data_IF_922144718378
#
_entry.id   IF_922144718378
#
_cell.length_a   1.000
_cell.length_b   1.000
_cell.length_c   1.000
_cell.angle_alpha   90.00
_cell.angle_beta   90.00
_cell.angle_gamma   90.00
#
_symmetry.space_group_name_H-M   'P 1'
#
loop_
_entity.id
_entity.type
_entity.pdbx_description
1 polymer ?
#
# COMPACT_ATOMS: atom_id res chain seq x y z
N UNK A 1 10.26 -9.93 22.39
CA UNK A 1 9.49 -9.05 23.39
C UNK A 1 8.33 -8.39 22.93
N UNK A 2 7.06 -8.33 23.02
CA UNK A 2 6.05 -8.08 22.11
C UNK A 2 5.46 -6.26 22.07
N UNK A 3 5.73 -5.57 21.24
CA UNK A 3 5.13 -4.25 20.92
C UNK A 3 4.85 -3.83 19.66
N UNK A 4 4.38 -2.48 19.62
CA UNK A 4 3.76 -1.77 18.01
C UNK A 4 4.63 -0.70 17.72
N UNK A 5 4.70 -1.05 16.71
CA UNK A 5 5.91 -0.15 16.22
C UNK A 5 4.85 1.51 16.06
N UNK A 6 5.31 2.65 16.79
CA UNK A 6 4.98 3.70 16.99
C UNK A 6 5.41 4.98 15.98
N UNK A 7 6.41 4.79 15.24
CA UNK A 7 6.62 5.56 14.12
C UNK A 7 7.77 5.08 13.72
N UNK A 8 7.97 5.47 12.10
CA UNK A 8 9.33 4.91 11.87
C UNK A 8 9.08 6.26 10.50
N UNK A 9 10.82 6.78 10.14
CA UNK A 9 11.15 7.61 9.34
C UNK A 9 11.53 6.87 7.82
N UNK A 10 10.70 7.63 6.88
CA UNK A 10 10.57 6.89 5.48
C UNK A 10 12.14 6.98 4.96
N UNK A 11 12.49 8.23 5.06
CA UNK A 11 14.16 8.08 4.28
C UNK A 11 15.19 7.16 4.89
N UNK A 12 15.38 7.45 5.87
CA UNK A 12 16.14 6.67 7.13
C UNK A 12 16.36 4.99 7.50
N UNK A 13 14.85 5.04 7.28
CA UNK A 13 14.40 3.33 7.92
C UNK A 13 14.65 3.52 9.72
N UNK A 14 14.89 4.30 10.56
CA UNK A 14 15.02 4.47 11.84
C UNK A 14 13.46 4.21 12.48
N UNK A 15 13.23 3.96 14.00
CA UNK A 15 12.39 4.37 14.10
C UNK A 15 11.75 4.27 15.99
N UNK A 16 10.92 4.01 16.48
CA UNK A 16 10.81 3.79 17.62
C UNK A 16 9.58 2.46 17.62
N UNK A 17 9.42 1.68 18.58
CA UNK A 17 8.45 0.96 19.06
C UNK A 17 8.39 0.80 20.83
N UNK A 18 6.67 1.22 20.76
CA UNK A 18 6.33 1.23 22.32
C UNK A 18 6.37 -0.36 22.38
N UNK A 19 7.51 -0.85 23.58
CA UNK A 19 6.80 -2.46 24.38
C UNK A 19 5.57 -2.69 25.13
N UNK A 20 5.31 -3.72 25.42
CA UNK A 20 4.26 -4.20 26.19
C UNK A 20 4.30 -3.74 27.82
N UNK A 21 5.69 -3.33 27.72
CA UNK A 21 6.27 -2.80 29.16
C UNK A 21 6.02 -1.06 29.44
N UNK A 22 5.36 -0.62 28.23
CA UNK A 22 5.16 0.54 28.07
C UNK A 22 6.30 1.81 27.92
N UNK A 23 7.52 0.62 27.67
CA UNK A 23 8.55 1.49 27.21
C UNK A 23 8.90 1.84 25.85
N UNK A 24 9.66 2.88 25.28
CA UNK A 24 10.41 2.88 23.94
C UNK A 24 11.09 2.41 23.60
N UNK A 25 11.46 2.25 22.56
CA UNK A 25 12.75 1.27 21.87
C UNK A 25 12.94 2.00 20.65
N UNK A 26 14.16 2.59 20.64
CA UNK A 26 14.51 2.98 19.09
C UNK A 26 15.01 1.79 18.53
N UNK A 27 14.98 1.69 16.83
CA UNK A 27 15.65 0.90 16.01
C UNK A 27 15.66 1.52 14.63
N UNK A 28 16.75 0.72 14.34
CA UNK A 28 17.47 1.15 12.83
C UNK A 28 16.94 0.07 12.11
N UNK A 29 17.10 0.66 10.15
CA UNK A 29 16.83 -0.27 9.51
C UNK A 29 17.39 -1.39 9.31
N UNK A 30 18.72 -1.95 9.76
CA UNK A 30 19.11 -3.14 9.70
C UNK A 30 18.77 -3.87 10.48
N UNK A 31 18.04 -3.85 11.92
CA UNK A 31 17.02 -4.33 12.83
C UNK A 31 15.77 -4.88 12.92
N UNK A 32 14.84 -4.22 11.09
CA UNK A 32 14.07 -4.69 10.90
C UNK A 32 14.49 -6.07 10.03
N UNK A 33 14.10 -7.14 10.62
CA UNK A 33 14.08 -8.51 10.29
C UNK A 33 12.73 -9.21 9.25
N UNK A 34 12.45 -8.39 8.07
CA UNK A 34 11.37 -9.41 7.28
C UNK A 34 11.23 -8.59 6.26
N UNK A 35 10.44 -8.46 5.27
CA UNK A 35 10.07 -7.93 3.80
C UNK A 35 9.62 -6.88 4.52
N UNK A 36 9.87 -5.76 3.23
CA UNK A 36 9.25 -4.33 3.78
C UNK A 36 8.04 -3.78 4.47
N UNK A 37 6.97 -4.78 4.31
CA UNK A 37 5.73 -4.72 5.17
C UNK A 37 5.81 -4.61 6.27
N UNK A 38 6.53 -4.56 7.27
CA UNK A 38 7.33 -4.18 8.60
C UNK A 38 7.16 -2.57 9.12
N UNK A 39 7.44 -1.68 7.61
CA UNK A 39 8.09 -0.86 7.98
C UNK A 39 6.53 0.62 8.29
N UNK A 40 6.36 0.16 9.19
CA UNK A 40 5.19 1.32 9.32
C UNK A 40 4.58 1.48 10.96
N UNK A 41 4.24 2.43 11.45
CA UNK A 41 3.71 2.45 12.83
C UNK A 41 2.29 1.72 12.47
N UNK A 42 2.07 1.74 13.80
CA UNK A 42 0.24 0.75 13.96
C UNK A 42 1.43 -1.03 14.28
N UNK A 43 2.08 -1.42 13.40
CA UNK A 43 2.50 -2.80 12.66
C UNK A 43 2.66 -3.58 14.65
N UNK A 44 1.94 -4.22 14.72
CA UNK A 44 2.45 -5.20 16.11
C UNK A 44 4.17 -6.27 15.54
N UNK A 45 4.60 -6.45 16.65
CA UNK A 45 6.10 -6.72 16.15
C UNK A 45 6.69 -7.80 17.43
N UNK A 46 7.17 -8.53 17.18
CA UNK A 46 8.11 -8.95 18.42
C UNK A 46 9.51 -8.91 18.32
N UNK A 47 10.17 -7.96 19.39
CA UNK A 47 11.68 -7.97 18.67
C UNK A 47 12.18 -8.55 19.77
N UNK A 48 13.81 -8.45 20.27
CA UNK A 48 14.65 -8.46 21.26
C UNK A 48 15.43 -6.88 22.05
N UNK A 49 14.80 -6.72 23.18
CA UNK A 49 15.33 -5.61 23.66
C UNK A 49 16.88 -5.48 24.40
N UNK A 50 17.56 -4.66 23.97
CA UNK A 50 19.32 -4.21 23.98
C UNK A 50 19.31 -2.53 24.48
N UNK A 51 18.92 -3.06 25.45
CA UNK A 51 19.06 -1.61 26.90
C UNK A 51 17.81 -0.41 25.92
N UNK A 52 17.82 0.30 25.72
CA UNK A 52 16.41 1.49 25.03
C UNK A 52 16.63 1.01 23.43
N UNK A 53 17.01 0.26 23.10
CA UNK A 53 16.98 -0.49 21.48
C UNK A 53 16.41 -1.45 21.21
N UNK A 54 15.62 -1.73 20.30
CA UNK A 54 15.01 -2.97 19.71
C UNK A 54 15.34 -3.38 18.54
N UNK A 55 16.29 -4.69 18.58
CA UNK A 55 16.63 -5.49 17.56
C UNK A 55 15.70 -6.57 17.02
N UNK A 56 16.47 -7.43 15.98
CA UNK A 56 15.96 -8.34 15.52
C UNK A 56 14.52 -8.55 15.40
N UNK A 57 13.74 -7.52 14.93
CA UNK A 57 12.23 -7.12 15.07
C UNK A 57 11.59 -7.88 14.22
N UNK A 58 10.82 -8.45 14.52
CA UNK A 58 9.54 -9.87 13.19
C UNK A 58 8.42 -8.85 13.49
N UNK A 59 7.36 -9.00 12.29
CA UNK A 59 6.07 -9.16 12.48
C UNK A 59 5.31 -10.29 13.60
N UNK A 60 4.34 -9.83 14.32
CA UNK A 60 4.00 -10.68 15.09
C UNK A 60 2.93 -11.52 14.24
N UNK A 61 3.48 -13.20 14.37
CA UNK A 61 2.81 -13.77 13.65
C UNK A 61 1.24 -13.80 13.98
N UNK A 62 0.68 -13.88 15.08
CA UNK A 62 -0.60 -13.32 15.23
C UNK A 62 -1.66 -12.17 14.81
N UNK A 63 -0.53 -11.41 14.56
CA UNK A 63 -0.97 -10.08 13.74
C UNK A 63 -2.12 -10.06 13.20
N UNK A 64 -3.16 -8.91 13.08
CA UNK A 64 -4.62 -9.38 11.96
C UNK A 64 -3.83 -8.83 10.84
N UNK A 65 -4.17 -9.75 9.54
CA UNK A 65 -3.76 -9.10 7.96
C UNK A 65 -3.66 -7.30 7.95
N UNK A 66 -5.45 -6.94 8.50
CA UNK A 66 -5.30 -5.43 8.29
C UNK A 66 -3.98 -4.56 9.09
N UNK A 67 -3.43 -4.83 9.97
CA UNK A 67 -2.12 -4.19 10.62
C UNK A 67 -1.26 -4.58 8.88
N UNK A 68 -1.05 -5.69 8.79
CA UNK A 68 -0.16 -5.92 7.74
C UNK A 68 -0.34 -5.08 6.17
N UNK A 69 -1.35 -5.04 5.77
CA UNK A 69 -1.29 -4.46 4.66
C UNK A 69 -1.58 -2.65 4.76
N UNK A 70 -1.00 -2.40 3.23
CA UNK A 70 -1.08 -0.54 3.64
C UNK A 70 -2.72 -0.01 3.88
N UNK A 71 -2.62 1.05 4.19
CA UNK A 71 -3.71 2.05 4.45
C UNK A 71 -5.09 1.82 3.17
N UNK A 72 -4.52 1.47 1.40
CA UNK A 72 -5.57 1.83 0.61
C UNK A 72 -5.69 -0.07 0.36
N UNK A 73 -7.53 0.00 0.58
CA UNK A 73 -7.85 -1.31 0.44
C UNK A 73 -8.33 -1.79 -0.84
N UNK A 74 -8.01 -2.74 -1.58
CA UNK A 74 -7.41 -3.36 -3.02
C UNK A 74 -8.77 -3.61 -3.22
N UNK A 75 -10.02 -4.10 -2.62
CA UNK A 75 -11.58 -4.31 -2.80
C UNK A 75 -11.93 -3.03 -2.98
N UNK A 76 -11.67 -1.62 -2.72
CA UNK A 76 -12.24 -0.71 -2.81
C UNK A 76 -11.51 -0.05 -4.07
N UNK A 77 -10.08 -0.33 -4.07
CA UNK A 77 -9.67 0.17 -5.97
C UNK A 77 -10.15 -0.57 -6.86
N UNK A 78 -10.44 -1.71 -6.50
CA UNK A 78 -11.12 -3.18 -7.35
C UNK A 78 -12.74 -2.79 -7.72
N UNK A 79 -13.72 -1.84 -7.36
CA UNK A 79 -14.80 -1.57 -7.28
C UNK A 79 -14.88 -0.15 -7.83
N UNK A 80 -13.09 0.56 -7.51
CA UNK A 80 -13.86 1.75 -8.15
C UNK A 80 -13.42 1.99 -9.12
N UNK A 81 -12.69 0.84 -9.60
CA UNK A 81 -12.00 0.21 -11.22
C UNK A 81 -13.37 -0.39 -12.00
N UNK A 82 -14.04 -0.97 -11.30
CA UNK A 82 -15.28 -1.69 -12.18
C UNK A 82 -16.43 -0.72 -12.91
N UNK A 83 -16.82 -0.19 -11.73
CA UNK A 83 -17.91 1.29 -11.84
C UNK A 83 -17.21 2.40 -12.64
N UNK A 84 -16.19 2.92 -12.16
CA UNK A 84 -15.73 4.35 -12.41
C UNK A 84 -14.10 4.30 -13.03
N UNK A 85 -14.37 3.29 -13.49
CA UNK A 85 -12.90 2.81 -14.19
C UNK A 85 -12.61 3.44 -15.23
N UNK A 86 -13.59 3.97 -16.33
CA UNK A 86 -13.52 4.86 -17.56
C UNK A 86 -12.69 6.10 -17.51
N UNK A 87 -13.53 6.70 -16.06
CA UNK A 87 -12.81 7.90 -15.21
C UNK A 87 -12.25 8.09 -14.53
N UNK A 88 -11.59 6.65 -14.50
CA UNK A 88 -9.56 6.66 -13.93
C UNK A 88 -9.86 7.40 -12.28
N UNK A 89 -11.50 6.78 -11.66
CA UNK A 89 -11.63 7.04 -9.97
C UNK A 89 -10.34 6.65 -9.28
N UNK A 90 -10.27 5.20 -9.58
CA UNK A 90 -9.49 3.80 -8.98
C UNK A 90 -7.79 4.69 -9.18
N UNK A 91 -7.62 5.23 -9.96
CA UNK A 91 -5.88 5.66 -10.05
C UNK A 91 -6.36 7.04 -8.94
N UNK A 92 -6.96 7.59 -8.97
CA UNK A 92 -6.96 8.89 -7.50
C UNK A 92 -7.21 8.37 -6.95
N UNK A 93 -7.72 7.21 -6.26
CA UNK A 93 -7.91 6.73 -5.03
C UNK A 93 -6.68 6.07 -4.77
N UNK A 94 -5.89 6.04 -5.35
CA UNK A 94 -4.17 5.31 -5.47
C UNK A 94 -3.18 6.35 -4.70
N UNK A 95 -4.03 7.50 -5.42
CA UNK A 95 -3.15 8.81 -5.58
C UNK A 95 -1.98 8.67 -6.50
N UNK A 96 -2.67 8.16 -7.79
CA UNK A 96 -1.92 8.26 -9.12
C UNK A 96 -2.46 9.29 -9.94
N UNK A 97 -2.30 10.68 -9.50
CA UNK A 97 -3.28 11.30 -10.08
C UNK A 97 -3.31 12.02 -11.50
N UNK A 98 -1.72 12.00 -11.85
CA UNK A 98 -1.34 11.84 -13.49
C UNK A 98 -2.11 10.83 -14.66
N UNK A 99 -1.94 9.27 -14.05
CA UNK A 99 -2.39 8.64 -14.61
C UNK A 99 -4.34 8.72 -14.78
N UNK A 100 -4.98 9.24 -13.20
CA UNK A 100 -6.01 9.47 -13.53
C UNK A 100 -6.45 10.51 -14.27
N UNK A 101 -6.19 11.49 -14.06
CA UNK A 101 -6.02 12.98 -15.01
C UNK A 101 -6.04 11.87 -16.70
N UNK A 102 -5.29 11.64 -17.30
CA UNK A 102 -4.63 10.99 -18.63
C UNK A 102 -6.24 9.96 -18.63
N UNK A 103 -6.47 9.21 -17.65
CA UNK A 103 -7.87 8.46 -18.58
C UNK A 103 -9.26 9.14 -18.27
N UNK A 104 -9.18 10.29 -17.73
CA UNK A 104 -10.46 11.35 -17.62
C UNK A 104 -10.06 12.14 -18.79
N UNK A 105 -9.23 12.31 -19.18
CA UNK A 105 -9.27 13.33 -20.63
C UNK A 105 -9.11 12.11 -22.01
N UNK A 106 -8.54 11.07 -21.82
CA UNK A 106 -9.58 10.12 -23.12
C UNK A 106 -10.91 9.53 -22.83
N UNK A 107 -11.18 10.14 -21.90
CA UNK A 107 -12.93 9.55 -21.75
C UNK A 107 -13.72 10.74 -22.27
N UNK A 108 -13.13 11.87 -21.63
CA UNK A 108 -13.63 13.27 -22.01
C UNK A 108 -14.06 13.82 -23.69
N UNK A 109 -12.89 13.68 -24.53
CA UNK A 109 -12.26 13.96 -25.28
C UNK A 109 -12.08 12.44 -26.71
N UNK A 110 -12.76 11.42 -25.68
CA UNK A 110 -12.98 9.84 -26.86
C UNK A 110 -13.43 10.36 -27.63
N UNK A 111 -15.01 10.90 -27.75
CA UNK A 111 -15.96 11.50 -29.09
C UNK A 111 -15.25 11.74 -29.86
N UNK A 112 -14.13 12.81 -30.07
CA UNK A 112 -13.49 13.09 -30.84
C UNK A 112 -12.80 12.49 -32.15
N UNK A 113 -12.44 11.18 -31.27
CA UNK A 113 -11.77 9.97 -32.26
C UNK A 113 -12.72 8.57 -32.41
N UNK A 114 -14.13 8.74 -32.53
CA UNK A 114 -15.21 7.88 -32.45
C UNK A 114 -15.50 7.03 -31.38
N UNK A 115 -14.82 7.53 -30.32
CA UNK A 115 -15.11 6.67 -28.77
C UNK A 115 -14.11 5.67 -27.79
N UNK A 116 -13.14 5.38 -29.33
CA UNK A 116 -11.94 4.89 -29.61
C UNK A 116 -11.13 4.74 -28.37
N UNK A 117 -10.48 6.09 -27.80
CA UNK A 117 -9.99 6.02 -26.65
C UNK A 117 -10.87 5.85 -25.44
N UNK A 118 -11.99 6.36 -25.71
CA UNK A 118 -12.61 5.75 -24.19
C UNK A 118 -12.94 4.13 -23.86
N UNK A 119 -13.24 3.27 -25.08
CA UNK A 119 -13.28 2.11 -25.23
C UNK A 119 -11.62 1.43 -24.58
N UNK A 120 -10.82 1.74 -25.17
CA UNK A 120 -9.23 1.37 -24.95
C UNK A 120 -9.27 1.57 -22.90
N UNK A 121 -9.68 2.88 -22.85
CA UNK A 121 -9.42 3.04 -21.50
C UNK A 121 -10.54 2.37 -20.32
N UNK A 122 -11.63 1.76 -20.78
CA UNK A 122 -12.59 1.18 -20.38
C UNK A 122 -12.11 -0.56 -20.27
N UNK A 123 -11.38 -1.04 -20.99
CA UNK A 123 -10.76 -2.29 -21.32
C UNK A 123 -9.71 -2.02 -20.44
N UNK A 124 -8.53 -0.95 -19.81
CA UNK A 124 -7.73 -1.02 -19.24
C UNK A 124 -8.21 -1.34 -17.64
N UNK A 125 -9.20 -0.45 -17.30
CA UNK A 125 -9.75 0.02 -15.92
C UNK A 125 -10.39 -1.71 -15.47
N UNK A 126 -11.61 -2.52 -16.75
CA UNK A 126 -11.67 -3.63 -16.10
C UNK A 126 -10.44 -4.76 -16.08
N UNK A 127 -9.43 -4.65 -16.68
CA UNK A 127 -8.38 -5.68 -16.18
C UNK A 127 -8.13 -5.46 -15.26
N UNK A 128 -8.28 -3.97 -14.43
CA UNK A 128 -7.07 -4.03 -13.30
C UNK A 128 -7.97 -4.15 -12.33
N UNK A 129 -9.39 -3.99 -12.40
CA UNK A 129 -10.34 -4.39 -11.45
C UNK A 129 -10.40 -5.61 -11.26
N UNK A 130 -9.97 -6.63 -12.27
CA UNK A 130 -9.54 -8.08 -11.86
C UNK A 130 -8.23 -8.35 -11.01
N UNK A 131 -7.16 -7.39 -11.58
CA UNK A 131 -5.95 -7.80 -10.98
C UNK A 131 -6.15 -7.10 -9.18
N UNK A 132 -6.74 -6.20 -8.85
CA UNK A 132 -6.78 -5.74 -8.31
C UNK A 132 -7.83 -6.60 -6.80
N UNK A 133 -8.69 -7.18 -7.69
CA UNK A 133 -9.45 -7.93 -6.78
C UNK A 133 -8.71 -9.90 -6.35
N UNK A 134 -7.58 -9.92 -7.33
CA UNK A 134 -7.37 -11.34 -7.48
C UNK A 134 -5.96 -11.31 -6.69
N UNK A 135 -5.09 -10.15 -6.84
CA UNK A 135 -4.12 -9.89 -5.90
C UNK A 135 -4.15 -10.18 -4.19
N UNK A 136 -3.24 -10.90 -3.90
CA UNK A 136 -3.00 -11.02 -2.22
C UNK A 136 -3.11 -9.48 -1.31
N UNK A 137 -3.43 -9.35 -0.77
CA UNK A 137 -3.27 -8.19 -0.17
C UNK A 137 -1.31 -7.54 -0.24
N UNK A 138 -0.66 -8.63 -0.09
CA UNK A 138 0.50 -8.43 -0.45
C UNK A 138 0.99 -7.99 -1.64
N UNK A 139 0.42 -8.59 -2.55
CA UNK A 139 1.53 -8.09 -3.62
C UNK A 139 0.79 -6.47 -4.18
N UNK A 140 -0.71 -6.51 -3.71
CA UNK A 140 -1.09 -4.70 -3.87
C UNK A 140 -0.34 -3.88 -3.39
N UNK A 141 -0.15 -3.88 -1.74
CA UNK A 141 0.88 -2.28 -1.39
C UNK A 141 1.99 -2.20 -1.89
N UNK A 142 2.67 -3.81 -2.20
CA UNK A 142 3.91 -3.79 -2.78
C UNK A 142 3.72 -3.23 -4.31
N UNK A 143 2.88 -3.23 -4.71
CA UNK A 143 2.98 -3.10 -6.20
C UNK A 143 2.11 -1.47 -6.17
N UNK A 144 1.71 -1.02 -5.57
CA UNK A 144 1.03 0.00 -5.86
C UNK A 144 0.93 1.23 -4.95
N UNK A 145 1.45 0.69 -3.48
CA UNK A 145 1.49 1.88 -2.65
C UNK A 145 3.00 1.87 -2.38
N UNK A 146 4.15 1.17 -2.22
CA UNK A 146 5.77 1.09 -2.45
C UNK A 146 6.23 1.30 -3.37
N UNK A 147 6.49 0.31 -4.66
CA UNK A 147 6.87 1.01 -5.91
C UNK A 147 5.73 1.65 -6.64
N UNK A 148 4.67 2.61 -6.24
CA UNK A 148 3.88 2.98 -6.95
C UNK A 148 3.65 2.79 -8.50
N UNK A 149 3.64 1.89 -8.42
CA UNK A 149 3.12 1.27 -10.17
C UNK A 149 2.37 1.45 -10.77
N UNK A 150 1.79 2.89 -11.57
CA UNK A 150 0.81 3.26 -12.07
C UNK A 150 -0.06 2.75 -13.18
N UNK A 151 0.42 1.34 -13.76
CA UNK A 151 -0.29 0.80 -15.05
C UNK A 151 0.20 -1.01 -14.31
N UNK A 152 -0.84 -1.17 -14.81
CA UNK A 152 -0.35 -2.76 -14.91
C UNK A 152 0.56 -3.87 -13.76
#
# INVERSE_FOLDING_TARGET
MKGQILHIDAQSGNGVITGADGRRYAFGEADLLGSGQIARAGVPVDFQPQGDAAVQIYPDPNTPAAFAYGDKNKFIAGLLALFFGTFGVHKFYLGFNKAGLIMLACTLLGWVVFFLPTMIVGVIAFIEAIIYMTRSDEQFHETYEIRRKEWF
#
